data_IF_680200158068
#
_entry.id   IF_680200158068
#
_cell.length_a   1.000
_cell.length_b   1.000
_cell.length_c   1.000
_cell.angle_alpha   90.00
_cell.angle_beta   90.00
_cell.angle_gamma   90.00
#
_symmetry.space_group_name_H-M   'P 1'
#
loop_
_entity.id
_entity.type
_entity.pdbx_description
1 polymer ?
#
# COMPACT_ATOMS: atom_id res chain seq x y z
N UNK A 1 -2.61 -75.89 22.09
CA UNK A 1 -3.82 -75.84 21.89
C UNK A 1 -4.23 -75.59 20.58
N UNK A 2 -4.76 -76.51 19.68
CA UNK A 2 -5.24 -76.55 18.10
C UNK A 2 -5.84 -75.24 17.70
N UNK A 3 -5.23 -74.70 16.46
CA UNK A 3 -6.36 -74.10 15.00
C UNK A 3 -8.06 -74.21 14.88
N UNK A 4 -8.67 -73.49 14.33
CA UNK A 4 -9.34 -73.37 13.11
C UNK A 4 -10.91 -73.98 13.08
N UNK A 5 -11.84 -73.04 13.08
CA UNK A 5 -12.70 -72.75 12.17
C UNK A 5 -12.91 -72.07 10.86
N UNK A 6 -12.97 -72.04 9.88
CA UNK A 6 -13.14 -71.44 8.95
C UNK A 6 -15.27 -71.18 8.73
N UNK A 7 -15.35 -69.80 8.09
CA UNK A 7 -16.79 -69.95 7.88
C UNK A 7 -16.50 -68.51 6.59
N UNK A 8 -17.21 -68.97 5.42
CA UNK A 8 -17.02 -68.02 4.17
C UNK A 8 -18.25 -67.62 4.09
N UNK A 9 -18.26 -66.26 2.85
CA UNK A 9 -18.91 -65.42 2.07
C UNK A 9 -19.49 -64.06 3.12
N UNK A 10 -19.65 -62.66 2.40
CA UNK A 10 -20.19 -62.46 1.06
C UNK A 10 -19.61 -61.18 0.86
N UNK A 11 -19.15 -61.13 -0.95
CA UNK A 11 -19.40 -59.54 -1.37
C UNK A 11 -19.96 -58.49 -1.46
N UNK A 12 -19.69 -57.58 -1.27
CA UNK A 12 -20.51 -56.61 -2.13
C UNK A 12 -19.84 -55.42 -1.97
N UNK A 13 -19.64 -54.93 -3.41
CA UNK A 13 -19.26 -53.56 -3.96
C UNK A 13 -19.57 -52.30 -3.07
N UNK A 14 -18.37 -51.58 -2.94
CA UNK A 14 -19.39 -50.12 -3.96
C UNK A 14 -19.66 -48.90 -2.82
N UNK A 15 -18.24 -48.41 -2.40
CA UNK A 15 -18.18 -47.18 -1.74
C UNK A 15 -17.83 -46.25 -1.85
N UNK A 16 -18.63 -45.39 -2.85
CA UNK A 16 -17.90 -43.83 -3.94
C UNK A 16 -18.28 -42.97 -2.42
N UNK A 17 -16.92 -42.70 -2.67
CA UNK A 17 -17.01 -41.38 -1.86
C UNK A 17 -17.46 -40.31 -2.48
N UNK A 18 -18.71 -39.54 -1.36
CA UNK A 18 -19.08 -38.36 -2.05
C UNK A 18 -18.46 -37.63 -1.80
N UNK A 19 -17.97 -36.70 -3.02
CA UNK A 19 -17.07 -35.46 -2.35
C UNK A 19 -17.65 -34.25 -2.08
N UNK A 20 -18.03 -33.31 -1.48
CA UNK A 20 -19.26 -32.47 -1.38
C UNK A 20 -18.96 -31.34 -2.98
N UNK A 21 -20.20 -31.08 -3.52
CA UNK A 21 -20.27 -30.25 -4.58
C UNK A 21 -19.24 -29.09 -4.45
N UNK A 22 -18.31 -28.70 -5.08
CA UNK A 22 -17.39 -27.49 -5.40
C UNK A 22 -18.77 -26.33 -5.36
N UNK A 23 -18.60 -25.83 -4.46
CA UNK A 23 -19.42 -24.24 -5.23
C UNK A 23 -19.08 -24.00 -6.61
N UNK A 24 -19.57 -23.29 -7.87
CA UNK A 24 -19.79 -23.34 -8.92
C UNK A 24 -18.84 -21.75 -8.80
N UNK A 25 -17.84 -21.89 -9.99
CA UNK A 25 -16.81 -21.07 -10.03
C UNK A 25 -17.62 -19.95 -10.45
N UNK A 26 -17.55 -18.57 -9.73
CA UNK A 26 -18.46 -17.75 -9.52
C UNK A 26 -17.93 -16.78 -11.45
N UNK A 27 -18.84 -16.51 -12.77
CA UNK A 27 -18.16 -16.30 -13.73
C UNK A 27 -17.55 -14.54 -13.11
N UNK A 28 -16.97 -13.88 -12.44
CA UNK A 28 -16.66 -12.37 -12.41
C UNK A 28 -16.48 -12.35 -13.65
N UNK A 29 -17.61 -11.15 -14.00
CA UNK A 29 -17.48 -10.35 -15.49
C UNK A 29 -16.66 -9.77 -15.27
N UNK A 30 -15.13 -9.26 -16.22
CA UNK A 30 -14.03 -8.95 -15.81
C UNK A 30 -14.36 -7.60 -17.23
N UNK A 31 -15.17 -6.57 -16.43
CA UNK A 31 -15.48 -5.58 -17.08
C UNK A 31 -14.44 -4.22 -16.54
N UNK A 32 -14.37 -4.78 -15.28
CA UNK A 32 -13.34 -4.27 -14.56
C UNK A 32 -12.01 -3.47 -14.66
N UNK A 33 -11.04 -4.48 -15.19
CA UNK A 33 -9.87 -4.15 -15.10
C UNK A 33 -9.72 -3.11 -16.53
N UNK A 34 -10.69 -3.26 -17.53
CA UNK A 34 -10.39 -2.12 -18.62
C UNK A 34 -10.74 -0.70 -18.33
N UNK A 35 -11.62 -0.54 -17.80
CA UNK A 35 -12.59 0.66 -17.38
C UNK A 35 -11.22 1.63 -16.05
N UNK A 36 -10.82 0.62 -15.20
CA UNK A 36 -9.43 1.46 -14.55
C UNK A 36 -8.78 1.32 -15.56
N UNK A 37 -8.13 0.53 -15.83
CA UNK A 37 -6.90 0.52 -17.15
C UNK A 37 -6.78 1.89 -18.22
N UNK A 38 -8.11 2.03 -18.67
CA UNK A 38 -8.27 3.19 -19.29
C UNK A 38 -8.28 4.63 -18.97
N UNK A 39 -8.90 4.53 -17.16
CA UNK A 39 -8.73 6.02 -17.15
C UNK A 39 -7.72 6.02 -16.22
N UNK A 40 -6.86 5.38 -15.51
CA UNK A 40 -5.26 5.37 -15.43
C UNK A 40 -4.63 5.84 -16.60
N UNK A 41 -4.70 5.04 -17.91
CA UNK A 41 -3.90 5.39 -18.87
C UNK A 41 -4.49 6.38 -19.46
N UNK A 42 -5.55 6.71 -19.56
CA UNK A 42 -5.86 8.38 -19.67
C UNK A 42 -5.19 9.71 -18.36
N UNK A 43 -5.16 8.62 -17.52
CA UNK A 43 -4.12 10.03 -16.36
C UNK A 43 -2.96 9.71 -17.04
N UNK A 44 -2.51 8.93 -17.66
CA UNK A 44 -0.92 9.22 -18.27
C UNK A 44 -1.37 9.42 -19.33
N UNK A 45 -1.87 9.32 -20.34
CA UNK A 45 -2.39 9.71 -22.22
C UNK A 45 -2.93 11.65 -22.25
N UNK A 46 -4.01 11.54 -21.46
CA UNK A 46 -5.07 12.90 -21.32
C UNK A 46 -4.48 13.82 -21.08
N UNK A 47 -3.25 14.32 -20.85
CA UNK A 47 -2.83 15.63 -20.22
C UNK A 47 -1.88 16.56 -20.64
N UNK A 48 -2.94 17.20 -22.12
CA UNK A 48 -2.58 18.18 -22.83
C UNK A 48 -4.17 19.21 -22.60
N UNK A 49 -5.03 18.18 -22.09
CA UNK A 49 -6.08 19.15 -21.65
C UNK A 49 -7.29 18.62 -20.29
N UNK A 50 -7.21 19.40 -19.31
CA UNK A 50 -7.60 19.47 -18.04
C UNK A 50 -7.54 20.34 -16.93
N UNK A 51 -7.18 21.58 -16.86
CA UNK A 51 -6.34 22.38 -15.56
C UNK A 51 -7.91 22.07 -14.81
N UNK A 52 -7.80 21.30 -13.72
CA UNK A 52 -8.70 21.96 -12.26
C UNK A 52 -8.44 23.10 -11.48
N UNK A 53 -9.06 24.44 -12.17
CA UNK A 53 -8.47 25.68 -11.26
C UNK A 53 -9.39 25.01 -9.96
N UNK A 54 -8.82 24.83 -9.14
CA UNK A 54 -9.51 25.13 -7.27
C UNK A 54 -8.67 26.11 -6.94
N UNK A 55 -8.92 27.32 -6.89
CA UNK A 55 -8.45 28.86 -6.06
C UNK A 55 -8.68 28.71 -5.16
N UNK A 56 -7.09 28.51 -4.01
CA UNK A 56 -6.92 28.92 -2.75
C UNK A 56 -6.17 30.05 -2.66
N UNK A 57 -6.32 31.38 -2.04
CA UNK A 57 -5.64 32.36 -2.13
C UNK A 57 -4.50 32.35 -0.89
N UNK A 58 -3.52 33.36 -1.66
CA UNK A 58 -2.53 34.24 -0.73
C UNK A 58 -2.47 33.59 0.46
N UNK A 59 -1.09 33.26 0.97
CA UNK A 59 -0.13 33.26 2.17
C UNK A 59 0.85 31.70 2.17
N UNK A 60 1.78 31.57 1.20
CA UNK A 60 2.99 30.88 1.74
C UNK A 60 3.99 31.64 1.87
N UNK A 61 4.13 31.87 3.29
CA UNK A 61 5.91 32.13 3.72
C UNK A 61 6.50 31.15 3.28
N UNK A 62 7.91 31.99 2.00
CA UNK A 62 8.46 31.19 1.52
C UNK A 62 9.49 30.60 2.92
N UNK A 63 9.49 29.31 3.30
CA UNK A 63 10.44 28.54 4.27
C UNK A 63 11.89 28.71 3.48
N UNK A 64 12.92 29.75 4.40
CA UNK A 64 13.67 29.09 4.31
C UNK A 64 14.64 28.00 4.17
N UNK A 65 14.49 26.79 5.08
CA UNK A 65 14.62 25.79 5.12
C UNK A 65 14.98 25.14 3.56
N UNK A 66 14.33 25.39 2.25
CA UNK A 66 14.35 24.99 0.75
C UNK A 66 15.93 25.28 0.44
N UNK A 67 16.99 25.41 0.98
CA UNK A 67 18.04 25.52 0.13
C UNK A 67 19.16 24.26 0.27
N UNK A 68 18.13 22.84 0.59
CA UNK A 68 19.57 21.71 0.29
C UNK A 68 19.04 20.81 -0.54
N UNK A 69 19.25 20.89 -1.43
CA UNK A 69 19.41 19.05 -2.33
C UNK A 69 18.09 18.96 -3.04
N UNK A 70 17.56 19.39 -4.10
CA UNK A 70 16.44 18.82 -5.36
C UNK A 70 16.78 18.89 -6.50
N UNK A 71 16.76 20.07 -6.84
CA UNK A 71 16.84 20.26 -8.48
C UNK A 71 17.62 19.24 -9.49
N UNK A 72 17.99 18.63 -9.12
CA UNK A 72 18.95 17.27 -10.07
C UNK A 72 17.53 16.62 -10.03
N UNK A 73 16.99 16.05 -9.05
CA UNK A 73 16.25 14.77 -8.83
C UNK A 73 14.76 15.33 -9.75
N UNK A 74 14.54 16.47 -9.72
CA UNK A 74 12.89 16.73 -10.10
C UNK A 74 13.21 16.70 -12.02
N UNK A 75 14.01 17.28 -11.97
CA UNK A 75 14.84 17.17 -13.43
C UNK A 75 14.74 15.66 -14.22
N UNK A 76 15.11 15.10 -13.76
CA UNK A 76 15.46 13.57 -14.09
C UNK A 76 14.52 12.61 -14.12
N UNK A 77 12.90 13.17 -13.40
CA UNK A 77 11.77 12.89 -13.89
C UNK A 77 10.56 13.89 -14.46
N UNK A 78 11.17 14.86 -15.37
CA UNK A 78 10.37 15.37 -16.11
C UNK A 78 9.38 15.07 -17.12
N UNK A 79 8.42 15.54 -17.29
CA UNK A 79 7.38 14.83 -18.14
C UNK A 79 7.03 13.55 -17.97
N UNK A 80 7.66 13.07 -16.63
CA UNK A 80 7.17 11.68 -16.02
C UNK A 80 6.10 11.54 -15.11
N UNK A 81 5.34 10.71 -15.30
CA UNK A 81 4.03 10.57 -13.73
C UNK A 81 4.72 9.02 -13.00
N UNK A 82 4.85 9.19 -11.76
CA UNK A 82 4.92 8.18 -10.95
C UNK A 82 3.88 8.35 -10.33
N UNK A 83 3.13 6.88 -10.35
CA UNK A 83 2.05 6.84 -9.66
C UNK A 83 2.14 5.99 -7.87
N UNK A 84 1.65 6.48 -6.97
CA UNK A 84 1.74 5.75 -5.88
C UNK A 84 0.78 5.23 -5.51
N UNK A 85 0.24 3.90 -5.43
CA UNK A 85 -0.92 3.07 -4.77
C UNK A 85 -1.22 3.35 -3.63
N UNK A 86 -1.48 3.31 -2.62
CA UNK A 86 -1.97 3.53 -1.72
C UNK A 86 -3.16 3.25 -1.25
N UNK A 87 -2.61 1.81 -0.06
CA UNK A 87 -4.01 1.12 0.76
C UNK A 87 -3.86 0.91 1.94
N UNK A 88 -4.33 0.15 2.85
CA UNK A 88 -4.33 0.20 4.31
C UNK A 88 -3.86 -1.88 4.35
N UNK A 89 -3.22 -2.22 3.15
CA UNK A 89 -2.97 -4.12 2.89
C UNK A 89 -4.41 -4.83 3.22
N UNK A 90 -3.94 -5.64 2.56
CA UNK A 90 -5.19 -6.31 2.46
C UNK A 90 -6.65 -5.94 1.49
N UNK A 91 -6.14 -4.93 0.50
CA UNK A 91 -7.17 -4.46 -0.60
C UNK A 91 -6.99 -5.06 -1.97
N UNK A 92 -6.39 -5.90 -2.31
CA UNK A 92 -6.13 -6.97 -3.31
C UNK A 92 -4.41 -5.93 -3.71
N UNK A 93 -3.82 -5.09 -2.85
CA UNK A 93 -3.15 -4.03 -4.16
C UNK A 93 -1.84 -5.64 -4.44
N UNK A 94 -1.65 -6.56 -4.16
CA UNK A 94 -0.72 -7.56 -5.41
C UNK A 94 -1.37 -7.95 -6.06
N UNK A 95 -2.82 -8.44 -6.82
CA UNK A 95 -3.56 -8.53 -7.66
C UNK A 95 -3.22 -7.73 -8.71
N UNK A 96 -3.48 -6.10 -8.07
CA UNK A 96 -3.24 -4.93 -9.06
C UNK A 96 -2.12 -5.41 -9.75
N UNK A 97 -0.83 -5.20 -8.84
CA UNK A 97 0.32 -5.53 -9.51
C UNK A 97 0.43 -6.24 -10.44
N UNK A 98 0.04 -8.12 -10.26
CA UNK A 98 -0.18 -8.88 -11.79
C UNK A 98 -1.03 -8.43 -12.96
N UNK A 99 -1.48 -7.77 -12.74
CA UNK A 99 -3.00 -7.56 -13.87
C UNK A 99 -2.30 -6.17 -14.65
N UNK A 100 -1.93 -5.15 -13.39
CA UNK A 100 -1.26 -3.92 -14.54
C UNK A 100 0.32 -3.85 -14.83
N UNK A 101 0.91 -5.08 -14.95
CA UNK A 101 2.13 -5.19 -14.70
C UNK A 101 2.61 -5.18 -16.41
N UNK A 102 3.22 -4.68 -17.77
CA UNK A 102 2.64 -5.64 -18.81
C UNK A 102 3.52 -4.42 -20.09
N UNK A 103 2.86 -3.83 -21.09
CA UNK A 103 3.66 -3.54 -22.02
C UNK A 103 3.44 -1.74 -22.04
N UNK A 104 2.58 -1.19 -20.79
CA UNK A 104 1.92 0.37 -21.14
C UNK A 104 3.16 0.69 -19.25
N UNK A 105 3.12 -0.03 -18.31
CA UNK A 105 3.34 -0.29 -17.10
C UNK A 105 4.20 -1.11 -16.52
N UNK A 106 5.32 0.03 -15.68
CA UNK A 106 6.18 -0.92 -15.08
C UNK A 106 5.35 -0.85 -13.06
N UNK A 107 5.49 -2.02 -12.78
CA UNK A 107 4.58 -2.12 -11.48
C UNK A 107 5.33 -2.88 -10.60
N UNK A 108 5.79 -2.09 -9.53
CA UNK A 108 6.48 -2.28 -8.19
C UNK A 108 5.94 -2.71 -7.07
N UNK A 109 6.05 -3.76 -6.42
CA UNK A 109 5.05 -4.55 -5.19
C UNK A 109 6.01 -4.46 -4.00
N UNK A 110 5.61 -2.80 -3.56
CA UNK A 110 6.30 -3.50 -1.82
C UNK A 110 7.98 -3.28 -1.97
N UNK A 111 8.70 -3.17 -3.10
CA UNK A 111 10.04 -3.15 -3.27
C UNK A 111 10.12 -1.88 -2.77
N UNK A 112 11.28 -1.10 -1.84
CA UNK A 112 12.08 -0.29 -1.26
C UNK A 112 13.44 0.02 -1.58
N UNK A 113 14.41 -1.05 -2.17
CA UNK A 113 15.42 -0.78 -2.48
C UNK A 113 16.04 -2.23 -3.05
N UNK A 114 17.07 -1.94 -3.97
CA UNK A 114 17.78 -2.93 -4.43
C UNK A 114 18.92 -3.41 -3.46
N UNK A 115 19.42 -2.58 -2.86
CA UNK A 115 20.40 -2.98 -1.99
C UNK A 115 20.31 -3.33 -0.09
N UNK A 116 18.79 -3.22 0.13
CA UNK A 116 18.18 -3.99 0.98
C UNK A 116 16.76 -4.08 1.46
N UNK A 117 16.25 -5.31 2.18
CA UNK A 117 15.00 -5.51 2.24
C UNK A 117 14.37 -4.58 2.48
N UNK A 118 12.79 -4.79 2.13
CA UNK A 118 11.67 -4.18 2.72
C UNK A 118 11.66 -3.68 3.94
N UNK A 119 11.76 -5.08 4.82
CA UNK A 119 11.84 -5.08 6.35
C UNK A 119 13.18 -3.82 6.94
N UNK A 120 14.01 -4.03 6.07
CA UNK A 120 15.27 -3.23 6.64
C UNK A 120 14.99 -2.14 6.30
N UNK A 121 14.60 -1.17 5.05
CA UNK A 121 13.98 0.06 5.18
C UNK A 121 12.96 0.44 6.15
N UNK A 122 12.03 -0.52 6.28
CA UNK A 122 11.00 -0.17 7.35
C UNK A 122 12.09 0.30 8.56
N UNK A 123 12.43 -0.56 9.04
CA UNK A 123 12.58 -0.71 10.66
C UNK A 123 14.35 0.42 10.73
N UNK A 124 14.74 0.75 9.64
CA UNK A 124 15.70 1.40 9.53
C UNK A 124 15.74 3.00 9.28
N UNK A 125 14.53 2.77 8.58
CA UNK A 125 14.06 4.40 8.15
C UNK A 125 12.69 4.85 8.22
N UNK A 126 11.77 4.10 8.06
CA UNK A 126 10.48 4.20 7.88
C UNK A 126 10.03 4.64 9.68
N UNK A 127 10.45 3.91 10.67
CA UNK A 127 10.02 3.82 11.66
C UNK A 127 11.00 4.57 12.66
N UNK A 128 12.15 5.04 12.68
CA UNK A 128 12.80 6.47 13.04
C UNK A 128 12.07 7.58 12.83
N UNK A 129 11.87 7.58 11.26
CA UNK A 129 11.13 8.83 10.70
C UNK A 129 9.98 8.75 11.30
N UNK A 130 9.07 7.86 11.42
CA UNK A 130 7.23 7.82 11.72
C UNK A 130 7.59 8.51 13.14
N UNK A 131 8.76 7.87 14.40
CA UNK A 131 8.58 7.72 15.86
C UNK A 131 9.52 9.40 15.21
N UNK A 132 10.25 9.90 15.33
CA UNK A 132 10.62 11.49 15.46
C UNK A 132 10.53 12.32 14.40
N UNK A 133 9.35 12.69 13.49
CA UNK A 133 9.69 13.45 12.49
C UNK A 133 11.03 13.24 11.88
N UNK A 134 12.15 12.64 11.67
CA UNK A 134 12.93 13.04 10.95
C UNK A 134 12.93 12.83 9.28
N UNK A 135 12.93 13.71 9.27
CA UNK A 135 12.23 14.46 7.71
C UNK A 135 14.06 14.33 7.07
N UNK A 136 14.73 14.66 7.78
CA UNK A 136 16.03 14.69 6.80
C UNK A 136 16.40 13.14 6.74
N UNK A 137 16.49 12.12 7.12
CA UNK A 137 16.50 10.61 7.45
C UNK A 137 15.73 10.39 6.05
N UNK A 138 14.16 10.18 6.65
CA UNK A 138 13.19 10.34 4.90
C UNK A 138 13.57 10.77 3.83
N UNK A 139 13.85 12.29 3.95
CA UNK A 139 14.47 12.73 2.30
C UNK A 139 15.84 11.84 1.50
N UNK A 140 16.96 12.08 2.58
CA UNK A 140 17.85 11.00 2.12
C UNK A 140 17.55 9.70 1.63
N UNK A 141 16.80 8.76 2.39
CA UNK A 141 16.42 8.14 1.83
C UNK A 141 15.61 7.74 0.80
N UNK A 142 15.00 8.32 0.17
CA UNK A 142 14.10 8.54 -0.91
C UNK A 142 15.31 9.17 -1.98
N UNK A 143 16.01 10.15 -1.71
CA UNK A 143 16.81 10.83 -3.17
C UNK A 143 18.20 9.67 -3.31
N UNK A 144 18.51 9.08 -2.41
CA UNK A 144 19.65 8.46 -2.64
C UNK A 144 19.37 6.77 -2.68
N UNK A 145 18.14 6.66 -2.06
CA UNK A 145 18.26 5.18 -2.71
C UNK A 145 16.86 4.82 -3.51
N UNK A 146 15.66 5.26 -2.83
CA UNK A 146 14.21 5.01 -3.22
C UNK A 146 14.28 5.65 -4.89
N UNK A 147 13.93 7.01 -5.15
CA UNK A 147 14.18 7.73 -6.22
C UNK A 147 15.21 7.32 -7.64
N UNK A 148 16.54 6.43 -6.93
CA UNK A 148 17.46 6.09 -8.12
C UNK A 148 17.39 5.17 -9.02
N UNK A 149 16.44 4.21 -7.63
CA UNK A 149 15.94 2.63 -7.67
C UNK A 149 14.91 2.72 -8.61
N UNK A 150 14.11 3.70 -8.86
CA UNK A 150 12.80 3.77 -9.27
C UNK A 150 13.26 4.13 -10.86
N UNK A 151 14.12 5.21 -11.15
CA UNK A 151 14.45 5.80 -12.26
C UNK A 151 15.27 4.58 -13.32
N UNK A 152 15.81 3.54 -12.57
CA UNK A 152 17.27 2.73 -13.18
C UNK A 152 16.09 1.40 -13.45
N UNK A 153 15.40 0.89 -12.81
CA UNK A 153 14.03 0.12 -13.31
C UNK A 153 13.22 0.98 -14.70
N UNK A 154 12.57 2.05 -14.66
CA UNK A 154 12.36 2.81 -15.57
C UNK A 154 13.27 2.03 -17.04
N UNK A 155 14.32 2.73 -16.66
CA UNK A 155 15.25 3.06 -17.65
C UNK A 155 15.68 1.70 -18.61
N UNK A 156 15.99 0.49 -17.51
CA UNK A 156 16.05 -0.63 -18.10
C UNK A 156 14.29 -1.73 -18.60
N UNK A 157 13.36 -0.90 -18.15
CA UNK A 157 12.15 -1.78 -18.70
C UNK A 157 11.84 -0.50 -20.05
N UNK A 158 12.04 0.40 -20.51
CA UNK A 158 11.46 1.17 -20.98
C UNK A 158 10.66 2.40 -20.43
N UNK A 159 11.57 3.69 -21.02
CA UNK A 159 11.47 5.33 -19.99
C UNK A 159 10.17 5.49 -20.70
N UNK A 160 9.19 4.96 -21.65
CA UNK A 160 8.04 5.42 -21.81
C UNK A 160 6.80 4.56 -20.88
N UNK A 161 7.11 4.01 -19.63
CA UNK A 161 6.06 3.30 -19.34
C UNK A 161 5.53 4.22 -18.14
N UNK A 162 4.49 4.73 -17.50
CA UNK A 162 3.93 4.83 -16.65
C UNK A 162 4.60 3.91 -15.30
N UNK A 163 5.13 4.25 -14.29
CA UNK A 163 5.80 3.90 -13.43
C UNK A 163 4.18 3.60 -11.87
N UNK A 164 4.22 2.45 -11.61
CA UNK A 164 3.44 2.18 -10.59
C UNK A 164 3.94 1.51 -9.00
N UNK A 165 4.15 2.51 -8.04
CA UNK A 165 4.90 1.58 -6.74
C UNK A 165 2.98 1.50 -5.83
N UNK A 166 2.97 -0.03 -5.65
CA UNK A 166 1.97 -0.43 -4.99
C UNK A 166 2.41 -0.90 -3.21
N UNK A 167 1.86 -0.19 -2.44
CA UNK A 167 2.34 -0.77 -1.08
C UNK A 167 1.50 0.07 -0.33
N UNK A 168 1.29 -0.28 0.63
CA UNK A 168 0.49 0.57 1.93
C UNK A 168 1.68 1.52 3.03
N UNK A 169 3.07 0.79 3.22
CA UNK A 169 4.09 1.55 3.79
C UNK A 169 4.16 3.09 3.72
N UNK A 170 4.65 3.36 2.60
CA UNK A 170 4.53 5.10 2.30
C UNK A 170 3.48 5.77 3.10
N UNK A 171 2.19 5.68 2.86
CA UNK A 171 1.13 5.96 3.21
C UNK A 171 1.12 6.07 4.80
N UNK A 172 1.36 4.88 5.39
CA UNK A 172 1.40 4.08 6.21
C UNK A 172 2.21 4.48 7.44
N UNK A 173 3.53 5.16 7.33
CA UNK A 173 4.19 5.62 7.60
C UNK A 173 4.71 7.14 7.86
N UNK A 174 4.07 8.14 6.83
CA UNK A 174 4.15 9.28 6.50
C UNK A 174 4.95 9.82 5.29
N UNK A 175 5.44 8.52 4.88
CA UNK A 175 6.33 9.43 3.87
C UNK A 175 5.62 9.88 2.75
N UNK A 176 4.35 9.91 2.57
CA UNK A 176 3.57 10.06 0.81
C UNK A 176 4.22 11.95 0.83
N UNK A 177 3.98 12.60 1.83
CA UNK A 177 4.43 14.10 1.97
C UNK A 177 6.25 14.29 1.52
N UNK A 178 6.99 13.76 1.88
CA UNK A 178 8.47 14.05 1.87
C UNK A 178 8.28 13.69 -0.15
N UNK A 179 8.08 12.01 -0.33
CA UNK A 179 7.80 12.18 -1.60
C UNK A 179 6.69 13.00 -2.92
N UNK A 180 5.69 13.58 -2.33
CA UNK A 180 5.76 14.53 -3.41
C UNK A 180 6.26 16.15 -3.36
N UNK A 181 6.80 16.05 -2.11
CA UNK A 181 7.85 17.55 -1.99
C UNK A 181 9.00 17.18 -2.66
N UNK A 182 9.38 16.39 -2.86
CA UNK A 182 10.81 15.38 -3.82
C UNK A 182 10.76 15.85 -5.49
N UNK A 183 9.04 14.81 -5.79
CA UNK A 183 9.06 14.89 -6.69
C UNK A 183 8.23 16.29 -7.78
N UNK A 184 7.45 17.14 -6.65
CA UNK A 184 6.43 17.65 -7.29
C UNK A 184 5.16 17.36 -7.37
N UNK A 185 4.16 17.71 -7.72
CA UNK A 185 2.68 18.10 -8.09
C UNK A 185 3.04 17.05 -9.47
N UNK A 186 3.67 18.08 -10.43
CA UNK A 186 3.34 17.29 -11.56
C UNK A 186 4.36 16.25 -12.19
N UNK A 187 4.96 15.21 -11.44
CA UNK A 187 5.81 13.87 -11.69
C UNK A 187 4.88 12.89 -10.31
N UNK A 188 4.51 13.10 -9.17
CA UNK A 188 3.53 12.57 -8.22
C UNK A 188 2.07 12.87 -8.88
N UNK A 189 1.95 11.09 -9.04
CA UNK A 189 0.23 11.33 -8.79
C UNK A 189 0.35 9.85 -7.69
N UNK A 190 -1.00 9.67 -7.23
CA UNK A 190 -1.59 8.77 -6.01
C UNK A 190 -2.83 8.17 -6.63
N UNK A 191 -3.10 7.01 -6.24
CA UNK A 191 -4.14 5.92 -6.70
C UNK A 191 -4.39 5.44 -5.24
N UNK A 192 -5.63 5.43 -4.43
CA UNK A 192 -6.34 5.43 -3.04
C UNK A 192 -7.40 4.05 -3.09
N UNK A 193 -6.74 2.70 -3.37
CA UNK A 193 -7.41 1.58 -3.30
C UNK A 193 -8.56 1.43 -1.68
N UNK A 194 -9.44 1.06 -1.54
CA UNK A 194 -10.23 1.46 -0.79
C UNK A 194 -10.97 -0.32 -1.01
N UNK A 195 -11.26 -0.95 0.13
CA UNK A 195 -12.17 -1.75 0.53
C UNK A 195 -12.97 -1.69 1.60
N UNK A 196 -14.45 -2.47 1.88
CA UNK A 196 -15.35 -2.55 2.49
C UNK A 196 -14.39 -2.46 4.00
N UNK A 197 -14.86 -1.38 5.05
CA UNK A 197 -13.91 -1.30 6.61
C UNK A 197 -14.22 -2.50 7.74
N UNK A 198 -15.05 -3.24 7.45
CA UNK A 198 -15.48 -4.21 8.10
C UNK A 198 -14.68 -5.30 7.85
N UNK A 199 -14.88 -5.97 6.44
CA UNK A 199 -13.98 -6.99 5.75
C UNK A 199 -12.88 -6.57 6.35
N UNK A 200 -12.04 -5.79 5.73
CA UNK A 200 -11.20 -5.33 5.23
C UNK A 200 -10.15 -5.45 7.13
N UNK A 201 -10.61 -5.33 7.99
CA UNK A 201 -10.48 -5.08 9.29
C UNK A 201 -10.27 -6.81 9.15
N UNK A 202 -11.31 -7.04 9.22
CA UNK A 202 -11.15 -8.89 9.38
C UNK A 202 -10.32 -9.73 8.73
N UNK A 203 -10.12 -9.53 7.33
CA UNK A 203 -9.15 -9.99 6.77
C UNK A 203 -7.51 -9.44 6.96
N UNK A 204 -7.29 -8.28 7.85
CA UNK A 204 -6.10 -7.95 8.88
C UNK A 204 -6.00 -8.71 9.76
N UNK A 205 -7.03 -9.14 10.70
CA UNK A 205 -6.70 -9.72 11.74
C UNK A 205 -6.78 -11.39 11.54
N UNK A 206 -6.89 -11.67 10.47
CA UNK A 206 -6.74 -12.95 9.68
C UNK A 206 -4.96 -13.07 9.51
N UNK A 207 -4.49 -12.40 9.28
CA UNK A 207 -3.03 -12.52 8.81
C UNK A 207 -2.07 -13.06 10.42
N UNK A 208 -2.77 -12.89 11.34
CA UNK A 208 -2.29 -14.32 12.39
C UNK A 208 -2.94 -13.97 13.65
N UNK A 209 -2.41 -14.98 14.89
CA UNK A 209 -3.03 -15.19 16.20
C UNK A 209 -2.63 -14.01 16.67
N UNK A 210 -3.46 -13.54 17.87
CA UNK A 210 -3.47 -12.26 19.04
C UNK A 210 -2.00 -12.06 19.40
N UNK A 211 -1.09 -13.07 19.70
CA UNK A 211 0.11 -12.42 20.04
C UNK A 211 1.09 -12.07 18.91
N UNK A 212 0.49 -12.43 17.69
CA UNK A 212 1.41 -11.49 16.53
C UNK A 212 0.95 -9.98 15.85
N UNK A 213 0.25 -9.92 16.84
CA UNK A 213 -0.31 -8.82 16.69
C UNK A 213 0.54 -7.29 16.55
N UNK A 214 0.64 -6.54 15.81
CA UNK A 214 1.78 -5.34 15.84
C UNK A 214 2.07 -4.94 17.00
N UNK A 215 0.20 -4.60 17.65
CA UNK A 215 0.18 -3.51 19.43
C UNK A 215 0.82 -4.70 20.22
N UNK A 216 0.70 -5.79 20.35
CA UNK A 216 0.84 -6.52 21.22
C UNK A 216 2.74 -6.10 22.47
N UNK A 217 2.73 -6.40 23.27
CA UNK A 217 3.68 -5.76 24.05
C UNK A 217 4.86 -6.59 23.51
N UNK A 218 4.30 -8.24 24.16
CA UNK A 218 5.53 -9.12 23.49
C UNK A 218 5.93 -9.12 21.65
N UNK A 219 5.61 -8.49 20.79
CA UNK A 219 5.19 -8.22 19.30
C UNK A 219 6.85 -8.28 19.31
N UNK A 220 7.79 -8.98 19.29
CA UNK A 220 8.64 -9.54 17.89
C UNK A 220 8.40 -9.60 16.39
N UNK A 221 6.97 -9.68 16.59
CA UNK A 221 6.58 -10.03 15.02
C UNK A 221 6.64 -9.25 13.98
N UNK A 222 6.44 -10.54 12.88
CA UNK A 222 6.81 -10.19 11.75
C UNK A 222 5.94 -8.69 11.00
N UNK A 223 4.99 -8.71 11.79
CA UNK A 223 3.94 -7.64 11.25
C UNK A 223 3.88 -6.28 11.91
N UNK A 224 4.81 -6.45 13.10
CA UNK A 224 4.95 -4.63 13.42
C UNK A 224 6.08 -3.59 12.06
N UNK A 225 6.34 -4.36 11.58
CA UNK A 225 6.71 -3.62 10.43
C UNK A 225 6.05 -3.00 9.00
N UNK A 226 4.74 -3.46 9.20
CA UNK A 226 3.59 -3.05 8.24
C UNK A 226 2.92 -1.78 8.98
N UNK A 227 2.55 -1.56 10.01
CA UNK A 227 1.61 -0.77 11.17
C UNK A 227 2.47 -0.28 12.17
N UNK A 228 1.87 1.34 11.70
CA UNK A 228 2.34 2.34 12.54
C UNK A 228 1.85 2.41 14.15
N UNK A 229 2.32 2.84 14.73
CA UNK A 229 2.08 2.96 16.47
C UNK A 229 1.55 4.19 16.66
N UNK A 230 0.32 4.13 17.65
CA UNK A 230 -0.60 5.25 18.05
C UNK A 230 -0.45 6.68 18.20
N UNK A 231 1.43 6.48 18.86
CA UNK A 231 1.74 7.40 19.42
C UNK A 231 3.17 8.24 18.39
N UNK A 232 2.92 7.28 17.25
CA UNK A 232 4.02 8.15 16.01
C UNK A 232 2.88 9.67 15.50
N UNK A 233 4.61 10.43 14.81
CA UNK A 233 3.93 11.74 14.52
C UNK A 233 3.35 11.80 13.41
N UNK A 234 3.03 10.65 12.45
CA UNK A 234 2.32 11.10 10.88
C UNK A 234 0.95 10.52 11.30
N UNK A 235 0.69 10.12 12.91
CA UNK A 235 -0.36 9.19 12.94
C UNK A 235 -1.06 10.80 13.24
N UNK A 236 -2.84 10.81 12.68
CA UNK A 236 -3.92 11.86 12.90
C UNK A 236 -5.43 11.84 13.90
N UNK A 237 -5.74 10.46 14.08
CA UNK A 237 -6.02 9.84 15.06
C UNK A 237 -5.54 9.08 16.10
N UNK A 238 -5.24 10.15 17.20
CA UNK A 238 -4.49 9.59 18.42
C UNK A 238 -4.92 9.43 19.15
N UNK A 239 -5.73 7.99 19.81
CA UNK A 239 -6.05 7.50 21.08
C UNK A 239 -5.34 7.97 22.40
N UNK A 240 -5.74 8.30 23.48
CA UNK A 240 -5.44 8.41 24.79
C UNK A 240 -5.17 7.16 25.05
N UNK A 241 -3.83 6.98 25.51
CA UNK A 241 -3.06 5.03 25.98
C UNK A 241 -4.55 4.71 26.54
N UNK A 242 -5.00 5.11 27.91
CA UNK A 242 -6.61 4.77 28.27
C UNK A 242 -7.26 4.47 27.82
N UNK A 243 -7.60 4.98 26.75
CA UNK A 243 -8.63 4.30 25.27
C UNK A 243 -7.73 3.81 24.84
N UNK A 244 -6.57 3.87 24.23
CA UNK A 244 -6.13 2.81 23.49
C UNK A 244 -5.77 1.36 23.76
N UNK A 245 -5.99 1.13 25.49
CA UNK A 245 -5.45 -0.67 26.43
C UNK A 245 -7.05 -0.70 26.69
N UNK A 246 -8.49 -0.16 26.56
CA UNK A 246 -9.45 -0.28 26.08
C UNK A 246 -9.96 -1.26 24.99
N UNK A 247 -8.95 -0.86 23.46
CA UNK A 247 -10.01 -1.57 22.26
C UNK A 247 -9.21 -2.47 22.13
N UNK A 248 -9.92 -3.42 21.72
CA UNK A 248 -10.13 -4.87 21.34
C UNK A 248 -9.35 -5.20 20.37
N UNK A 249 -9.14 -6.02 20.00
CA UNK A 249 -8.30 -6.68 19.06
C UNK A 249 -9.20 -5.85 17.39
N UNK A 250 -10.17 -6.42 16.99
CA UNK A 250 -11.16 -5.67 16.15
C UNK A 250 -11.02 -3.82 16.05
N UNK A 251 -11.21 -3.47 17.00
CA UNK A 251 -11.30 -2.04 16.73
C UNK A 251 -9.99 -1.50 16.75
N UNK A 252 -8.71 -1.84 16.89
CA UNK A 252 -7.42 -1.67 16.79
C UNK A 252 -7.19 -1.75 15.14
N UNK A 253 -7.36 -2.75 14.36
CA UNK A 253 -7.70 -2.65 12.96
C UNK A 253 -8.62 -2.06 12.37
N UNK A 254 -9.55 -1.73 13.20
CA UNK A 254 -10.54 -0.53 12.52
C UNK A 254 -10.08 0.76 12.53
N UNK A 255 -9.57 1.55 13.86
CA UNK A 255 -8.65 2.72 14.04
C UNK A 255 -7.39 2.65 12.77
N UNK A 256 -6.96 1.36 12.64
CA UNK A 256 -5.68 1.32 11.70
C UNK A 256 -6.21 2.29 10.47
N UNK A 257 -7.69 1.73 10.10
CA UNK A 257 -8.36 1.94 8.40
C UNK A 257 -9.00 3.41 8.69
N UNK A 258 -9.02 3.67 9.26
CA UNK A 258 -9.55 5.33 10.04
C UNK A 258 -8.60 6.36 9.53
N UNK A 259 -7.58 6.05 10.64
CA UNK A 259 -6.26 6.79 10.94
C UNK A 259 -5.78 6.84 9.30
N UNK A 260 -5.58 5.77 8.75
CA UNK A 260 -4.81 5.47 7.34
C UNK A 260 -6.12 6.95 6.26
N UNK A 261 -6.77 7.05 6.63
CA UNK A 261 -8.37 7.71 5.60
C UNK A 261 -7.71 8.93 6.49
N UNK A 262 -7.56 8.90 7.16
CA UNK A 262 -7.15 10.75 8.01
C UNK A 262 -6.09 10.99 7.47
N UNK A 263 -5.35 10.67 7.19
CA UNK A 263 -4.10 10.87 6.35
C UNK A 263 -4.27 11.25 5.44
N UNK A 264 -4.48 10.54 4.34
CA UNK A 264 -5.00 10.34 2.74
C UNK A 264 -5.70 11.57 2.42
N UNK A 265 -6.58 12.21 3.34
CA UNK A 265 -7.91 12.90 3.31
C UNK A 265 -6.88 14.42 3.81
N UNK A 266 -5.73 14.32 4.62
CA UNK A 266 -5.04 15.09 4.64
C UNK A 266 -3.85 15.58 3.62
N UNK A 267 -3.56 14.64 3.33
CA UNK A 267 -2.56 14.65 2.33
C UNK A 267 -3.01 15.30 1.19
N UNK A 268 -4.45 15.16 0.72
CA UNK A 268 -5.50 15.56 -0.23
C UNK A 268 -5.68 17.36 -0.18
N UNK A 269 -5.88 17.57 1.36
CA UNK A 269 -6.48 19.13 1.56
C UNK A 269 -5.28 20.13 1.34
N UNK A 270 -3.76 18.98 2.24
CA UNK A 270 -2.87 20.04 2.18
C UNK A 270 -2.36 20.23 0.92
N UNK A 271 -1.92 19.44 -0.38
CA UNK A 271 -1.71 19.65 -1.80
C UNK A 271 -2.16 19.38 -2.76
N UNK A 272 -1.76 19.82 -3.84
CA UNK A 272 -2.05 19.94 -5.37
C UNK A 272 -1.79 18.76 -5.61
N UNK A 273 -1.99 17.65 -6.12
CA UNK A 273 -1.53 16.35 -7.36
C UNK A 273 -2.35 15.81 -7.73
N UNK A 274 -2.09 14.59 -8.68
CA UNK A 274 -3.31 14.15 -9.16
C UNK A 274 -3.43 12.58 -8.54
N UNK A 275 -4.52 12.41 -8.64
CA UNK A 275 -5.23 11.57 -7.70
C UNK A 275 -6.48 10.97 -7.96
N UNK A 276 -6.66 9.51 -7.92
CA UNK A 276 -8.01 8.71 -8.06
C UNK A 276 -8.19 8.06 -6.38
N UNK A 277 -9.67 7.78 -6.81
CA UNK A 277 -10.10 6.48 -5.74
C UNK A 277 -10.86 6.12 -5.96
N UNK A 278 -10.40 4.22 -5.74
CA UNK A 278 -11.24 3.13 -6.12
C UNK A 278 -11.92 2.64 -4.58
N UNK A 279 -12.32 2.14 -4.70
CA UNK A 279 -13.72 1.21 -3.98
C UNK A 279 -13.67 0.17 -4.66
N UNK A 280 -13.54 -1.20 -3.65
CA UNK A 280 -13.18 -2.13 -4.36
C UNK A 280 -14.49 -3.18 -3.53
N UNK A 281 -15.40 -3.76 -4.01
CA UNK A 281 -16.95 -4.20 -4.13
C UNK A 281 -16.22 -5.69 -2.90
#
# INVERSE_FOLDING_TARGET
MFRRKSGASRSSDGGFKDHPPQPPRSKFNLVWPAACFMLLLALGRSMHFCRSQNAASDRAAVDPSRRFMAPSLKAEFEGKKLVFVFSTGRTGTKHFSSVFGGKEALVNHQDESDLVSTKEAVNNVYRPFAARNDTELARKFLAEVKLPMIKSRLQAADDSKVYFQTGHVPLAFGMAPVLLELLGSNTFAAVRIRRDRIQQALSLMALGPESEDPWSEDSESLNRRWFPRPSDFHVKLRPDEPVWNRFNRFQRYLWLLDDTESRWQSLKRKNAFDYLEVEME
#
